data_IF_689642923144
#
_entry.id   IF_689642923144
#
_cell.length_a   1.000
_cell.length_b   1.000
_cell.length_c   1.000
_cell.angle_alpha   90.00
_cell.angle_beta   90.00
_cell.angle_gamma   90.00
#
_symmetry.space_group_name_H-M   'P 1'
#
loop_
_entity.id
_entity.type
_entity.pdbx_description
1 polymer ?
#
# COMPACT_ATOMS: atom_id res chain seq x y z
N UNK A 1 23.36 0.53 -1.70
CA UNK A 1 22.11 1.07 -1.84
C UNK A 1 21.56 1.80 -3.23
N UNK A 2 20.57 1.48 -3.81
CA UNK A 2 20.06 1.33 -4.83
C UNK A 2 18.64 2.83 -4.80
N UNK A 3 18.38 3.18 -5.52
CA UNK A 3 17.08 4.35 -5.93
C UNK A 3 16.04 3.38 -6.71
N UNK A 4 14.88 3.75 -6.23
CA UNK A 4 13.70 2.98 -6.96
C UNK A 4 12.85 4.33 -7.93
N UNK A 5 12.94 4.51 -9.28
CA UNK A 5 12.59 5.65 -10.09
C UNK A 5 11.01 4.99 -10.13
N UNK A 6 10.16 4.63 -9.16
CA UNK A 6 8.78 4.77 -9.10
C UNK A 6 7.88 4.42 -7.70
N UNK A 7 6.91 4.48 -7.63
CA UNK A 7 6.04 4.39 -6.32
C UNK A 7 6.30 2.69 -5.57
N UNK A 8 6.60 2.93 -4.73
CA UNK A 8 7.14 1.90 -3.28
C UNK A 8 5.79 0.82 -3.16
N UNK A 9 5.66 -0.31 -3.06
CA UNK A 9 4.75 -0.69 -2.31
C UNK A 9 4.23 -0.37 -1.04
N UNK A 10 5.39 -0.32 0.02
CA UNK A 10 5.15 0.45 1.21
C UNK A 10 4.74 2.04 1.34
N UNK A 11 3.82 2.56 0.24
CA UNK A 11 3.99 3.97 0.03
C UNK A 11 3.01 4.24 1.29
N UNK A 12 1.82 3.51 1.47
CA UNK A 12 1.02 3.93 2.66
C UNK A 12 0.99 4.25 4.23
N UNK A 13 2.52 3.65 4.57
CA UNK A 13 2.75 3.85 5.72
C UNK A 13 2.95 5.53 5.42
N UNK A 14 3.59 6.32 4.59
CA UNK A 14 4.56 7.78 4.50
C UNK A 14 3.26 8.65 4.10
N UNK A 15 2.14 7.96 3.48
CA UNK A 15 0.94 8.79 3.80
C UNK A 15 -0.15 9.27 4.79
N UNK A 16 0.20 7.92 5.59
CA UNK A 16 -0.23 7.92 7.05
C UNK A 16 -0.04 8.67 7.97
N UNK A 17 1.11 8.97 8.18
CA UNK A 17 1.78 9.95 9.13
C UNK A 17 1.89 11.23 8.51
N UNK A 18 1.57 11.28 6.92
CA UNK A 18 2.42 12.59 6.70
C UNK A 18 1.01 13.35 5.96
N UNK A 19 -0.33 12.99 6.00
CA UNK A 19 -1.96 13.17 5.55
C UNK A 19 -1.30 13.56 3.84
N UNK A 20 -0.43 12.96 3.12
CA UNK A 20 -0.21 13.19 1.65
C UNK A 20 -0.57 12.12 0.72
N UNK A 21 -1.51 12.50 -0.03
CA UNK A 21 -1.39 11.46 -0.97
C UNK A 21 -0.61 11.35 -2.33
N UNK A 22 0.25 10.16 -2.11
CA UNK A 22 1.50 10.42 -3.22
C UNK A 22 1.05 10.08 -4.87
N UNK A 23 0.16 8.87 -4.51
CA UNK A 23 -0.33 8.52 -6.16
C UNK A 23 -1.22 9.94 -6.74
N UNK A 24 -2.38 10.34 -5.95
CA UNK A 24 -2.95 11.57 -6.72
C UNK A 24 -1.36 12.79 -6.94
N UNK A 25 -0.65 13.35 -6.32
CA UNK A 25 0.67 14.15 -6.45
C UNK A 25 1.37 13.71 -7.73
N UNK A 26 1.51 11.95 -8.37
CA UNK A 26 2.20 11.77 -8.99
C UNK A 26 0.99 12.06 -10.58
N UNK A 27 -0.03 11.62 -10.41
CA UNK A 27 -0.84 12.13 -11.86
C UNK A 27 -0.77 13.59 -11.44
N UNK A 28 -0.64 14.70 -10.42
CA UNK A 28 -1.14 15.96 -11.11
C UNK A 28 0.28 16.83 -11.24
N UNK A 29 0.96 16.03 -10.87
CA UNK A 29 2.45 16.52 -11.57
C UNK A 29 2.87 16.09 -12.70
N UNK A 30 2.26 14.60 -12.89
CA UNK A 30 2.78 13.93 -14.74
C UNK A 30 1.34 15.14 -15.87
N UNK A 31 0.36 15.59 -14.92
CA UNK A 31 -0.07 16.75 -15.78
C UNK A 31 0.49 17.81 -15.63
N UNK A 32 1.46 18.15 -15.48
CA UNK A 32 2.19 19.40 -15.38
C UNK A 32 2.01 20.18 -14.38
N UNK A 33 1.05 19.83 -12.90
CA UNK A 33 1.29 21.14 -11.71
C UNK A 33 2.65 20.87 -10.90
N UNK A 34 2.62 22.05 -10.14
CA UNK A 34 3.51 22.39 -9.44
C UNK A 34 3.56 21.26 -8.15
N UNK A 35 4.08 20.87 -7.38
CA UNK A 35 4.12 20.46 -5.87
C UNK A 35 3.02 21.56 -5.38
N UNK A 36 2.29 20.76 -4.28
CA UNK A 36 1.11 21.62 -3.24
C UNK A 36 1.33 22.47 -2.19
N UNK A 37 2.69 22.10 -1.56
CA UNK A 37 3.62 22.60 -0.25
C UNK A 37 5.23 22.45 -1.07
N UNK A 38 5.70 22.86 0.18
CA UNK A 38 6.77 23.20 0.84
C UNK A 38 7.46 22.42 1.82
N UNK A 39 9.33 21.84 1.57
CA UNK A 39 9.52 21.43 2.83
C UNK A 39 9.10 21.40 4.25
N UNK A 40 9.09 22.29 4.48
CA UNK A 40 8.46 23.29 6.01
C UNK A 40 7.53 23.02 6.03
N UNK A 41 6.25 22.78 5.57
CA UNK A 41 4.51 22.29 5.32
C UNK A 41 5.07 20.57 6.07
N UNK A 42 5.66 20.00 4.85
CA UNK A 42 5.78 18.41 5.48
C UNK A 42 5.88 18.25 6.77
N UNK A 43 4.68 17.66 7.32
CA UNK A 43 4.03 17.18 8.69
C UNK A 43 5.10 15.55 8.30
N UNK A 44 4.70 15.21 9.89
CA UNK A 44 5.07 14.00 10.46
C UNK A 44 4.02 13.70 11.72
N UNK A 45 3.23 13.12 11.91
CA UNK A 45 2.38 12.43 12.73
C UNK A 45 2.19 11.32 13.22
N UNK A 46 2.29 10.84 14.53
CA UNK A 46 2.49 9.50 14.89
C UNK A 46 3.12 8.53 14.30
N UNK A 47 2.87 7.41 14.05
CA UNK A 47 3.40 6.34 13.65
C UNK A 47 2.54 5.12 12.62
N UNK A 48 3.27 4.64 11.61
CA UNK A 48 2.28 3.48 11.05
C UNK A 48 3.39 2.46 10.87
N UNK A 49 2.17 1.23 10.50
CA UNK A 49 3.15 -0.18 10.31
C UNK A 49 1.88 -0.68 9.28
N UNK A 50 2.54 -1.25 8.20
CA UNK A 50 2.02 -1.90 6.83
C UNK A 50 2.73 -3.06 7.11
N UNK A 51 1.59 -4.37 7.22
CA UNK A 51 1.35 -6.02 6.73
C UNK A 51 1.30 -6.13 5.58
N UNK A 52 2.20 -6.96 4.63
CA UNK A 52 1.52 -7.62 3.72
C UNK A 52 0.96 -9.35 3.70
N UNK A 53 -0.24 -9.35 3.50
CA UNK A 53 -1.00 -10.83 3.52
C UNK A 53 -0.55 -11.26 2.08
N UNK A 54 0.45 -12.45 1.82
CA UNK A 54 1.01 -12.98 1.04
C UNK A 54 -0.05 -14.39 0.98
N UNK A 55 -0.06 -14.46 -0.38
CA UNK A 55 -0.69 -16.31 -0.80
C UNK A 55 0.45 -16.82 -0.67
N UNK A 56 0.84 -17.45 0.71
CA UNK A 56 1.98 -18.27 0.85
C UNK A 56 1.78 -19.37 1.85
N UNK A 57 2.83 -20.14 1.94
CA UNK A 57 2.94 -21.29 3.32
C UNK A 57 3.49 -21.33 3.98
N UNK A 58 4.04 -20.28 4.91
CA UNK A 58 5.08 -20.19 6.40
C UNK A 58 5.59 -21.38 6.45
N UNK A 59 4.75 -22.77 6.63
CA UNK A 59 5.18 -23.71 7.23
C UNK A 59 5.79 -24.74 6.36
N UNK A 60 5.79 -24.53 4.98
CA UNK A 60 6.61 -25.03 3.69
C UNK A 60 7.89 -24.04 3.42
N UNK A 61 8.09 -23.39 4.14
CA UNK A 61 9.14 -22.21 3.54
C UNK A 61 8.69 -21.32 2.57
N UNK A 62 7.23 -20.70 2.86
CA UNK A 62 6.74 -19.72 2.06
C UNK A 62 6.56 -19.75 0.79
N UNK A 63 6.32 -21.32 0.36
CA UNK A 63 5.78 -21.78 -1.03
C UNK A 63 4.75 -21.23 -1.18
N UNK A 64 4.49 -20.76 -2.37
CA UNK A 64 3.52 -19.92 -3.09
C UNK A 64 2.17 -20.75 -3.08
N UNK A 65 0.85 -20.29 -2.51
CA UNK A 65 -0.28 -20.79 -2.36
C UNK A 65 -1.51 -20.26 -3.64
N UNK A 66 -1.49 -21.14 -4.57
CA UNK A 66 -3.06 -20.79 -5.62
C UNK A 66 -4.19 -21.16 -5.26
N UNK A 67 -5.16 -20.87 -6.34
CA UNK A 67 -6.46 -21.59 -5.85
C UNK A 67 -7.54 -20.20 -5.19
N UNK A 68 -9.09 -20.46 -5.07
CA UNK A 68 -9.75 -19.57 -4.63
C UNK A 68 -10.08 -18.93 -3.32
N UNK A 69 -10.21 -17.91 -3.14
CA UNK A 69 -10.32 -17.38 -1.95
C UNK A 69 -11.48 -17.77 -1.14
N UNK A 70 -11.83 -19.28 -0.63
CA UNK A 70 -13.32 -19.34 -0.20
C UNK A 70 -13.85 -18.38 0.65
N UNK A 71 -13.17 -17.84 1.32
CA UNK A 71 -13.48 -16.83 2.26
C UNK A 71 -12.39 -15.65 3.00
N UNK A 72 -12.94 -14.38 2.46
CA UNK A 72 -12.09 -13.31 2.63
C UNK A 72 -12.65 -12.29 3.26
N UNK A 73 -12.49 -11.79 4.78
CA UNK A 73 -13.33 -10.85 5.25
C UNK A 73 -12.00 -9.85 6.05
N UNK A 74 -12.55 -8.31 5.75
CA UNK A 74 -11.84 -7.35 6.09
C UNK A 74 -12.24 -6.64 7.15
N UNK A 75 -11.85 -6.60 8.28
CA UNK A 75 -12.28 -5.12 9.33
C UNK A 75 -12.22 -3.63 8.42
N UNK A 76 -13.67 -3.55 8.82
CA UNK A 76 -14.43 -1.96 8.37
C UNK A 76 -13.71 -0.83 8.62
N UNK A 77 -13.83 -0.68 9.89
CA UNK A 77 -13.01 0.73 10.56
C UNK A 77 -11.56 0.58 11.07
N UNK A 78 -10.96 -0.77 11.61
CA UNK A 78 -9.53 -1.10 12.24
C UNK A 78 -8.60 -0.43 11.54
N UNK A 79 -8.17 -0.71 10.57
CA UNK A 79 -7.07 -0.30 9.64
C UNK A 79 -7.30 0.16 8.12
N UNK A 80 -6.76 0.77 7.52
CA UNK A 80 -6.19 1.20 5.86
C UNK A 80 -6.41 -0.19 5.54
N UNK A 81 -7.31 -1.03 4.39
CA UNK A 81 -6.95 -2.23 3.60
C UNK A 81 -6.22 -1.70 1.75
N UNK A 82 -5.43 -2.14 2.03
CA UNK A 82 -5.21 -2.23 0.18
C UNK A 82 -5.26 -3.40 -0.25
N UNK A 83 -6.28 -3.69 -1.18
CA UNK A 83 -6.45 -5.20 -1.54
C UNK A 83 -7.35 -4.90 -2.91
N UNK A 84 -6.09 -6.31 -3.62
CA UNK A 84 -6.38 -5.87 -5.16
C UNK A 84 -7.85 -7.47 -5.62
N UNK A 85 -8.18 -7.86 -4.27
CA UNK A 85 -9.03 -9.53 -4.36
C UNK A 85 -9.58 -9.43 -3.66
N UNK A 86 -10.67 -9.82 -3.67
CA UNK A 86 -11.95 -10.06 -2.91
C UNK A 86 -12.32 -11.58 -3.07
N UNK A 87 -13.02 -12.16 -2.17
CA UNK A 87 -13.97 -13.37 -1.42
C UNK A 87 -14.64 -13.82 -2.60
N UNK A 88 -14.22 -15.08 -3.24
CA UNK A 88 -14.31 -15.74 -4.68
C UNK A 88 -13.13 -15.62 -5.89
N UNK A 89 -11.99 -14.46 -5.35
CA UNK A 89 -11.40 -14.52 -6.66
C UNK A 89 -10.48 -15.92 -6.76
N UNK A 90 -9.73 -15.54 -7.70
CA UNK A 90 -8.60 -16.80 -8.44
C UNK A 90 -7.17 -16.19 -7.54
N UNK A 91 -6.11 -17.05 -7.40
CA UNK A 91 -4.84 -16.45 -6.74
C UNK A 91 -4.55 -17.63 -7.57
N UNK A 92 -3.61 -16.80 -9.04
CA UNK A 92 -2.83 -17.46 -9.81
C UNK A 92 -1.35 -17.54 -10.22
#
# INVERSE_FOLDING_TARGET
MEMNTRLQVEHPVTELITGLDLVEWQLRIADGEKLPITQEQVGCCGHAIEVRLYAEQPEQGFLPSTGILERLEFPETEARIESGVREGAAVS
#
